data_IF_582687158774
#
_entry.id   IF_582687158774
#
_cell.length_a   1.000
_cell.length_b   1.000
_cell.length_c   1.000
_cell.angle_alpha   90.00
_cell.angle_beta   90.00
_cell.angle_gamma   90.00
#
_symmetry.space_group_name_H-M   'P 1'
#
loop_
_entity.id
_entity.type
_entity.pdbx_description
1 polymer ?
#
# COMPACT_ATOMS: atom_id res chain seq x y z
N UNK A 1 38.46 -18.52 -14.12
CA UNK A 1 38.51 -16.85 -14.58
C UNK A 1 37.10 -16.48 -15.03
N UNK A 2 36.26 -16.85 -14.20
CA UNK A 2 34.51 -16.15 -14.73
C UNK A 2 34.14 -15.07 -12.84
N UNK A 3 34.98 -15.46 -12.27
CA UNK A 3 34.62 -14.88 -10.64
C UNK A 3 34.85 -13.32 -10.49
N UNK A 4 35.98 -13.11 -11.47
CA UNK A 4 36.26 -11.54 -11.66
C UNK A 4 36.01 -10.82 -12.51
N UNK A 5 35.55 -11.29 -13.34
CA UNK A 5 34.77 -10.54 -14.25
C UNK A 5 33.20 -10.13 -13.92
N UNK A 6 32.54 -10.77 -13.16
CA UNK A 6 31.37 -10.83 -12.65
C UNK A 6 31.13 -9.28 -11.60
N UNK A 7 32.52 -9.81 -10.64
CA UNK A 7 32.43 -8.56 -9.67
C UNK A 7 32.84 -7.29 -10.05
N UNK A 8 33.78 -6.74 -11.21
CA UNK A 8 33.51 -5.78 -11.85
C UNK A 8 32.73 -5.16 -12.50
N UNK A 9 31.65 -6.23 -13.09
CA UNK A 9 30.69 -5.82 -13.86
C UNK A 9 29.33 -5.31 -12.65
N UNK A 10 29.57 -5.70 -12.11
CA UNK A 10 28.56 -5.53 -10.68
C UNK A 10 28.97 -3.96 -9.96
N UNK A 11 30.53 -3.89 -9.85
CA UNK A 11 30.93 -2.75 -9.71
C UNK A 11 30.86 -1.39 -10.48
N UNK A 12 30.69 -1.47 -11.78
CA UNK A 12 30.69 -0.71 -12.62
C UNK A 12 28.72 -0.33 -12.33
N UNK A 13 28.03 -1.32 -12.39
CA UNK A 13 26.71 -1.20 -12.56
C UNK A 13 26.13 -0.70 -11.34
N UNK A 14 26.62 -0.32 -9.79
CA UNK A 14 26.49 0.15 -8.82
C UNK A 14 27.00 1.19 -8.55
N UNK A 15 28.18 1.82 -9.24
CA UNK A 15 28.54 3.14 -9.31
C UNK A 15 27.86 3.71 -10.75
N UNK A 16 27.42 3.50 -11.95
CA UNK A 16 26.39 4.00 -12.84
C UNK A 16 25.00 4.43 -11.81
N UNK A 17 24.09 3.16 -10.63
CA UNK A 17 23.32 3.60 -10.16
C UNK A 17 23.47 4.60 -9.40
N UNK A 18 24.58 4.57 -8.64
CA UNK A 18 24.63 5.83 -7.42
C UNK A 18 24.66 6.90 -8.14
N UNK A 19 25.24 7.30 -9.39
CA UNK A 19 25.01 8.49 -10.03
C UNK A 19 23.91 8.75 -10.65
N UNK A 20 23.19 7.80 -11.07
CA UNK A 20 21.91 7.78 -11.74
C UNK A 20 20.59 8.13 -11.12
N UNK A 21 20.61 6.75 -10.60
CA UNK A 21 19.04 5.84 -9.96
C UNK A 21 19.14 6.37 -8.50
N UNK A 22 20.46 6.22 -7.51
CA UNK A 22 20.13 6.48 -6.59
C UNK A 22 19.26 6.97 -5.40
N UNK A 23 18.01 7.08 -4.99
CA UNK A 23 17.60 7.99 -4.18
C UNK A 23 18.21 8.56 -2.91
N UNK A 24 19.34 7.61 -2.28
CA UNK A 24 20.07 8.50 -1.25
C UNK A 24 21.15 9.00 -1.44
N UNK A 25 21.72 9.19 -2.51
CA UNK A 25 22.72 9.65 -3.41
C UNK A 25 22.67 11.29 -2.99
N UNK A 26 24.01 11.72 -2.12
CA UNK A 26 23.95 12.83 -2.01
C UNK A 26 24.29 14.00 -3.57
N UNK A 27 23.45 14.98 -3.53
CA UNK A 27 23.13 15.62 -4.67
C UNK A 27 23.14 17.49 -4.24
N UNK A 28 23.91 17.84 -5.30
CA UNK A 28 23.93 19.15 -4.85
C UNK A 28 22.69 19.98 -5.42
N UNK A 29 22.30 21.10 -5.09
CA UNK A 29 21.14 22.08 -5.34
C UNK A 29 21.21 22.37 -6.97
N UNK A 30 20.12 21.84 -7.73
CA UNK A 30 20.25 22.77 -9.29
C UNK A 30 20.53 24.16 -9.35
N UNK A 31 20.54 25.18 -8.14
CA UNK A 31 21.09 26.25 -8.57
C UNK A 31 22.21 26.94 -7.95
N UNK A 32 23.02 25.56 -7.79
CA UNK A 32 24.48 25.26 -7.40
C UNK A 32 25.50 26.69 -7.97
N UNK A 33 25.02 26.58 -9.28
CA UNK A 33 25.87 27.49 -10.78
C UNK A 33 25.05 29.06 -10.14
N UNK A 34 24.26 29.57 -9.30
CA UNK A 34 23.82 30.75 -9.28
C UNK A 34 24.32 30.79 -8.14
N UNK A 35 24.53 30.39 -7.08
CA UNK A 35 25.05 30.74 -5.39
C UNK A 35 24.27 29.78 -4.82
N UNK A 36 23.70 28.94 -4.66
CA UNK A 36 23.04 28.35 -3.64
C UNK A 36 24.25 27.07 -3.33
N UNK A 37 24.30 27.13 -1.96
CA UNK A 37 25.14 26.09 -1.34
C UNK A 37 25.00 24.32 -0.80
N UNK A 38 23.73 23.94 -0.60
CA UNK A 38 23.03 23.50 0.00
C UNK A 38 23.25 21.72 -0.94
N UNK A 39 23.81 20.87 -0.41
CA UNK A 39 23.70 19.37 -0.72
C UNK A 39 22.56 18.62 0.38
N UNK A 40 22.16 18.02 -0.56
CA UNK A 40 20.99 17.15 0.02
C UNK A 40 20.51 15.53 -0.75
N UNK A 41 20.33 15.11 -0.19
CA UNK A 41 19.49 13.56 -0.64
C UNK A 41 18.83 13.52 -1.79
N UNK A 42 19.10 12.75 -3.24
CA UNK A 42 17.94 12.85 -4.32
C UNK A 42 16.84 12.92 -4.34
N UNK A 43 16.60 12.23 -3.22
CA UNK A 43 14.61 12.17 -2.46
C UNK A 43 14.46 13.30 -2.33
N UNK A 44 15.24 14.15 -1.06
CA UNK A 44 14.76 15.47 -0.95
C UNK A 44 14.70 16.90 -1.78
N UNK A 45 15.31 16.87 -3.01
CA UNK A 45 15.79 18.13 -3.92
C UNK A 45 14.26 18.25 -4.65
N UNK A 46 13.29 17.61 -4.89
CA UNK A 46 12.10 18.24 -4.80
C UNK A 46 11.46 19.18 -4.03
N UNK A 47 11.75 18.78 -2.61
CA UNK A 47 11.08 19.55 -1.30
C UNK A 47 12.30 20.64 -1.30
N UNK A 48 13.27 20.77 -1.70
CA UNK A 48 13.83 22.01 -1.55
C UNK A 48 13.73 22.72 -2.60
N UNK A 49 13.19 22.61 -3.55
CA UNK A 49 12.92 23.34 -4.94
C UNK A 49 11.97 23.85 -4.78
N UNK A 50 10.82 23.13 -3.69
CA UNK A 50 9.78 23.71 -3.77
C UNK A 50 9.37 24.79 -2.46
N UNK A 51 10.53 24.59 -1.10
CA UNK A 51 10.66 25.13 -0.14
C UNK A 51 11.25 26.75 -0.40
N UNK A 52 12.32 26.58 -1.10
CA UNK A 52 13.45 27.48 -1.46
C UNK A 52 12.85 28.25 -2.54
N UNK A 53 12.11 28.46 -3.66
CA UNK A 53 11.81 29.15 -4.77
C UNK A 53 11.81 30.29 -4.72
N UNK A 54 11.54 31.27 -3.86
CA UNK A 54 11.62 32.45 -3.75
C UNK A 54 13.08 32.59 -3.92
N UNK A 55 14.34 31.78 -3.01
CA UNK A 55 15.82 32.27 -2.76
C UNK A 55 16.36 32.04 -4.15
N UNK A 56 15.72 31.27 -4.73
CA UNK A 56 16.60 30.47 -5.83
C UNK A 56 16.10 31.55 -6.96
N UNK A 57 14.91 31.97 -7.09
CA UNK A 57 14.59 33.06 -7.79
C UNK A 57 16.10 34.91 -8.08
N UNK A 58 16.10 34.84 -6.29
CA UNK A 58 16.49 35.96 -6.06
C UNK A 58 18.48 35.58 -6.51
N UNK A 59 18.88 34.56 -6.53
CA UNK A 59 20.29 34.08 -6.51
C UNK A 59 20.65 34.27 -8.28
N UNK A 60 19.10 33.53 -8.54
CA UNK A 60 19.74 34.11 -10.15
C UNK A 60 19.44 35.26 -10.99
N UNK A 61 18.66 35.90 -10.43
CA UNK A 61 17.95 37.69 -10.85
C UNK A 61 19.85 38.34 -10.40
N UNK A 62 20.25 37.76 -9.10
CA UNK A 62 21.57 38.33 -8.49
C UNK A 62 22.72 38.25 -9.41
N UNK A 63 22.90 36.47 -9.91
CA UNK A 63 24.09 36.05 -11.09
C UNK A 63 23.97 36.91 -12.41
N UNK A 64 22.25 37.17 -13.08
CA UNK A 64 21.88 37.90 -13.89
C UNK A 64 22.48 39.47 -14.13
N UNK A 65 21.94 39.87 -12.35
CA UNK A 65 22.33 41.28 -12.57
C UNK A 65 24.69 41.45 -12.31
N UNK A 66 24.83 40.91 -12.41
CA UNK A 66 26.24 40.49 -11.99
C UNK A 66 27.26 40.15 -13.24
N UNK A 67 26.37 39.73 -13.92
CA UNK A 67 26.46 39.29 -15.45
C UNK A 67 26.30 40.21 -16.80
N UNK A 68 25.31 40.86 -16.48
CA UNK A 68 24.76 41.93 -17.61
C UNK A 68 25.35 43.19 -17.18
N UNK A 69 26.65 43.29 -15.94
CA UNK A 69 27.46 44.60 -16.10
C UNK A 69 28.56 44.47 -16.79
N UNK A 70 28.74 43.96 -17.57
CA UNK A 70 29.92 43.88 -18.49
C UNK A 70 29.28 44.69 -19.66
N UNK A 71 29.14 45.59 -20.00
CA UNK A 71 28.00 46.11 -20.92
C UNK A 71 28.34 47.78 -20.99
N UNK A 72 28.46 48.20 -19.57
CA UNK A 72 28.55 49.67 -19.73
C UNK A 72 29.77 50.24 -18.67
N UNK A 73 30.77 50.73 -19.17
CA UNK A 73 31.59 51.61 -18.20
C UNK A 73 31.01 52.77 -17.58
N UNK A 74 30.87 53.02 -16.30
CA UNK A 74 30.51 54.68 -15.71
C UNK A 74 31.88 54.82 -15.75
N UNK A 75 32.29 56.29 -16.19
CA UNK A 75 33.05 57.23 -15.48
C UNK A 75 32.67 57.90 -13.64
N UNK A 76 33.41 58.51 -13.13
CA UNK A 76 33.58 58.45 -11.61
C UNK A 76 32.72 59.59 -11.41
N UNK A 77 32.41 60.15 -10.04
CA UNK A 77 31.68 61.35 -9.61
C UNK A 77 32.77 62.23 -9.09
N UNK A 78 31.98 63.31 -10.26
CA UNK A 78 32.47 64.76 -9.61
C UNK A 78 32.26 65.54 -8.90
N UNK A 79 32.46 65.99 -7.99
CA UNK A 79 31.80 66.82 -6.91
C UNK A 79 30.42 67.69 -6.91
N UNK A 80 29.49 67.97 -6.11
CA UNK A 80 28.46 69.36 -6.40
C UNK A 80 29.33 70.13 -5.56
N UNK A 81 29.77 71.23 -6.09
CA UNK A 81 29.58 72.68 -5.88
C UNK A 81 29.32 73.53 -6.32
N UNK A 82 28.13 74.04 -6.35
CA UNK A 82 27.69 75.31 -6.58
C UNK A 82 26.79 75.95 -7.57
N UNK A 83 25.72 76.74 -7.19
CA UNK A 83 25.31 77.91 -7.52
C UNK A 83 24.74 77.94 -9.03
N UNK A 84 23.01 78.12 -9.23
CA UNK A 84 22.21 79.38 -9.56
C UNK A 84 22.71 79.83 -10.64
N UNK A 85 21.84 79.92 -11.74
CA UNK A 85 20.71 80.70 -12.40
C UNK A 85 20.45 80.80 -13.63
N UNK A 86 19.14 81.27 -14.04
CA UNK A 86 18.61 81.96 -15.29
C UNK A 86 18.67 81.21 -16.43
N UNK A 87 18.00 81.87 -17.34
CA UNK A 87 16.49 82.03 -17.54
C UNK A 87 16.23 81.49 -19.14
N UNK A 88 14.96 81.41 -19.87
CA UNK A 88 14.14 81.63 -20.57
C UNK A 88 15.11 81.29 -22.32
N UNK A 89 13.71 80.52 -22.99
CA UNK A 89 13.70 80.19 -24.52
C UNK A 89 12.86 79.31 -25.06
N UNK A 90 11.57 79.96 -25.44
CA UNK A 90 10.22 79.60 -26.14
C UNK A 90 10.98 79.41 -28.19
N UNK A 91 10.86 78.32 -28.33
CA UNK A 91 10.17 78.41 -29.67
C UNK A 91 10.58 77.13 -30.06
N UNK A 92 8.72 76.24 -30.28
CA UNK A 92 8.43 76.29 -31.60
C UNK A 92 8.38 75.11 -32.31
N UNK A 93 7.46 74.22 -32.40
CA UNK A 93 7.43 73.49 -33.97
C UNK A 93 8.47 72.72 -34.01
N UNK A 94 8.40 71.13 -33.81
CA UNK A 94 8.63 70.21 -34.93
C UNK A 94 7.53 69.45 -34.72
N UNK A 95 6.47 69.24 -35.60
CA UNK A 95 5.44 68.08 -35.85
C UNK A 95 6.70 66.90 -36.49
N UNK A 96 7.31 65.86 -35.27
CA UNK A 96 7.06 64.35 -35.60
C UNK A 96 5.61 63.96 -35.77
N UNK A 97 5.30 63.60 -37.06
CA UNK A 97 4.35 62.69 -37.75
C UNK A 97 3.58 61.53 -36.26
N UNK A 98 3.41 61.46 -35.14
CA UNK A 98 3.42 60.19 -34.06
C UNK A 98 2.35 59.66 -34.80
N UNK A 99 2.67 58.78 -36.00
CA UNK A 99 2.31 57.75 -36.41
C UNK A 99 1.70 56.89 -34.57
N UNK A 100 0.27 56.18 -34.41
CA UNK A 100 0.38 55.70 -32.64
C UNK A 100 1.24 54.94 -32.53
N UNK A 101 1.95 55.14 -31.68
CA UNK A 101 2.86 54.49 -31.66
C UNK A 101 2.39 52.97 -30.94
N UNK A 102 3.46 52.17 -32.04
CA UNK A 102 2.43 50.61 -32.51
C UNK A 102 2.72 49.75 -30.86
N UNK A 103 4.07 50.08 -30.57
CA UNK A 103 3.93 49.46 -28.88
C UNK A 103 3.59 50.18 -27.47
N UNK A 104 2.41 51.34 -27.77
CA UNK A 104 1.51 51.81 -26.85
C UNK A 104 0.25 50.81 -26.60
N UNK A 105 0.04 50.49 -28.14
CA UNK A 105 -1.28 49.20 -28.27
C UNK A 105 -0.83 48.31 -28.20
N UNK A 106 0.33 47.94 -28.38
CA UNK A 106 1.10 46.64 -27.94
C UNK A 106 1.17 46.40 -26.73
N UNK A 107 1.13 47.20 -25.82
CA UNK A 107 1.38 47.47 -24.40
C UNK A 107 0.10 47.34 -23.73
N UNK A 108 -1.06 47.83 -24.67
CA UNK A 108 -2.37 48.00 -23.80
C UNK A 108 -2.82 46.65 -24.09
N UNK A 109 -2.97 45.81 -25.26
CA UNK A 109 -3.11 44.94 -25.11
C UNK A 109 -2.63 43.47 -24.37
N UNK A 110 -1.51 43.98 -24.23
CA UNK A 110 -0.69 42.84 -23.53
C UNK A 110 -1.24 43.04 -21.91
N UNK A 111 -1.41 44.13 -21.67
CA UNK A 111 -2.73 44.98 -20.37
C UNK A 111 -3.29 44.19 -19.83
N UNK A 112 -4.24 44.01 -20.90
CA UNK A 112 -5.82 43.31 -20.97
C UNK A 112 -5.67 42.18 -21.25
N UNK A 113 -4.93 41.32 -22.00
CA UNK A 113 -4.49 39.78 -21.93
C UNK A 113 -3.63 39.39 -20.36
N UNK A 114 -3.01 40.15 -20.02
CA UNK A 114 -2.79 39.96 -18.32
C UNK A 114 -4.08 39.55 -17.57
N UNK A 115 -4.64 40.66 -17.82
CA UNK A 115 -5.72 41.05 -16.94
C UNK A 115 -6.81 39.49 -16.64
N UNK A 116 -7.13 39.56 -17.84
CA UNK A 116 -8.04 38.23 -18.81
C UNK A 116 -7.27 36.86 -18.05
N UNK A 117 -6.04 36.79 -17.87
CA UNK A 117 -5.03 35.23 -17.58
C UNK A 117 -5.20 35.34 -15.80
N UNK A 118 -5.02 36.49 -15.23
CA UNK A 118 -5.43 36.53 -14.21
C UNK A 118 -6.73 35.98 -13.84
N UNK A 119 -7.64 36.70 -13.91
CA UNK A 119 -9.14 36.29 -13.72
C UNK A 119 -9.69 34.80 -14.44
N UNK A 120 -8.69 34.54 -15.38
CA UNK A 120 -9.00 32.74 -15.32
C UNK A 120 -8.35 32.07 -14.30
N UNK A 121 -7.14 32.39 -13.89
CA UNK A 121 -6.04 32.03 -12.94
C UNK A 121 -6.79 31.66 -11.59
N UNK A 122 -7.25 32.81 -11.06
CA UNK A 122 -8.44 32.74 -9.89
C UNK A 122 -9.82 31.93 -9.88
N UNK A 123 -10.55 31.78 -10.98
CA UNK A 123 -11.31 30.96 -11.08
C UNK A 123 -10.66 29.21 -11.07
N UNK A 124 -9.23 29.08 -11.75
CA UNK A 124 -8.83 28.20 -11.55
C UNK A 124 -8.38 27.48 -10.18
N UNK A 125 -7.88 28.42 -9.33
CA UNK A 125 -7.44 27.81 -7.85
C UNK A 125 -8.75 27.69 -7.27
N UNK A 126 -9.56 28.59 -7.61
CA UNK A 126 -11.24 27.72 -6.89
C UNK A 126 -11.81 27.01 -7.31
N UNK A 127 -12.02 26.57 -8.53
CA UNK A 127 -12.04 25.37 -8.86
C UNK A 127 -11.16 24.17 -8.53
N UNK A 128 -9.68 24.25 -8.31
CA UNK A 128 -8.97 23.45 -7.90
C UNK A 128 -8.69 23.16 -6.20
N UNK A 129 -9.11 23.83 -5.72
CA UNK A 129 -9.88 23.90 -3.78
C UNK A 129 -10.57 23.18 -3.64
N UNK A 130 -12.04 23.44 -4.79
CA UNK A 130 -13.19 23.01 -4.27
C UNK A 130 -13.06 20.87 -4.86
N UNK A 131 -12.10 20.64 -5.90
CA UNK A 131 -12.03 19.26 -6.35
C UNK A 131 -10.65 18.81 -5.38
N UNK A 132 -10.19 19.72 -4.67
CA UNK A 132 -9.43 19.10 -3.51
C UNK A 132 -9.61 18.53 -2.46
N UNK A 133 -10.69 19.65 -1.65
CA UNK A 133 -12.29 19.13 -0.98
C UNK A 133 -12.69 17.74 -1.30
N UNK A 134 -13.42 17.72 -2.35
CA UNK A 134 -13.99 16.59 -3.01
C UNK A 134 -13.27 15.11 -3.19
N UNK A 135 -12.17 15.41 -3.56
CA UNK A 135 -11.17 14.41 -3.55
C UNK A 135 -10.88 13.84 -1.81
N UNK A 136 -10.83 14.88 -0.94
CA UNK A 136 -10.45 14.28 0.80
C UNK A 136 -11.65 13.64 0.78
N UNK A 137 -12.63 14.28 0.60
CA UNK A 137 -14.41 13.79 0.84
C UNK A 137 -14.43 12.05 0.45
N UNK A 138 -14.05 11.82 -0.81
CA UNK A 138 -13.89 10.64 -1.53
C UNK A 138 -13.12 9.89 -0.82
N UNK A 139 -11.50 9.77 -0.39
CA UNK A 139 -10.66 8.99 0.24
C UNK A 139 -11.23 9.06 1.27
N UNK A 140 -11.52 9.49 2.29
CA UNK A 140 -12.29 9.39 3.86
C UNK A 140 -13.30 8.38 3.73
N UNK A 141 -14.41 8.46 2.96
CA UNK A 141 -15.48 7.68 2.19
C UNK A 141 -15.05 6.13 2.18
N UNK A 142 -13.85 6.08 0.87
CA UNK A 142 -13.41 4.65 0.82
C UNK A 142 -12.50 3.99 1.63
N UNK A 143 -11.92 4.91 2.74
CA UNK A 143 -11.52 4.57 4.23
C UNK A 143 -12.80 3.98 4.94
N UNK A 144 -13.65 4.54 5.32
CA UNK A 144 -14.61 3.84 6.07
C UNK A 144 -14.96 2.39 5.09
N UNK A 145 -15.63 2.85 4.07
CA UNK A 145 -15.78 1.51 3.30
C UNK A 145 -15.41 0.36 3.18
N UNK A 146 -13.80 0.53 3.32
CA UNK A 146 -12.55 -0.58 3.66
C UNK A 146 -12.82 -1.00 5.04
N UNK A 147 -13.09 -0.12 5.80
CA UNK A 147 -12.88 -0.18 7.52
C UNK A 147 -14.74 -1.20 7.96
N UNK A 148 -15.87 -0.67 7.10
CA UNK A 148 -16.86 -1.58 7.15
C UNK A 148 -16.78 -2.70 6.63
N UNK A 149 -16.04 -3.06 5.89
CA UNK A 149 -16.04 -4.42 4.85
C UNK A 149 -15.04 -5.24 5.68
N UNK A 150 -14.05 -4.96 6.28
CA UNK A 150 -13.14 -5.25 7.36
C UNK A 150 -13.77 -5.82 8.87
N UNK A 151 -14.99 -4.89 9.66
CA UNK A 151 -15.74 -5.28 10.44
C UNK A 151 -16.82 -6.37 10.20
N UNK A 152 -17.26 -6.12 8.64
CA UNK A 152 -18.34 -7.03 8.49
C UNK A 152 -17.83 -8.97 8.15
N UNK A 153 -16.42 -9.15 7.38
CA UNK A 153 -15.72 -10.09 7.67
C UNK A 153 -15.42 -10.70 8.66
N UNK A 154 -14.87 -9.87 9.80
CA UNK A 154 -14.82 -10.70 11.05
C UNK A 154 -16.24 -10.67 12.04
N UNK A 155 -17.08 -10.01 11.48
CA UNK A 155 -18.53 -10.23 11.95
C UNK A 155 -19.07 -11.64 11.72
N UNK A 156 -19.14 -11.94 10.17
CA UNK A 156 -19.13 -13.46 9.55
C UNK A 156 -18.18 -14.43 10.41
N UNK A 157 -17.09 -13.95 10.17
CA UNK A 157 -16.05 -15.47 10.51
C UNK A 157 -15.99 -15.92 11.99
N UNK A 158 -16.89 -14.91 12.99
CA UNK A 158 -17.33 -14.99 14.16
C UNK A 158 -18.81 -15.75 14.16
N UNK A 159 -19.67 -15.95 13.02
CA UNK A 159 -20.72 -16.82 13.31
C UNK A 159 -20.60 -18.17 12.60
N UNK A 160 -19.41 -18.65 12.08
CA UNK A 160 -18.96 -19.86 11.44
C UNK A 160 -19.23 -21.37 12.94
N UNK A 161 -19.36 -20.87 13.95
CA UNK A 161 -19.35 -22.28 15.31
C UNK A 161 -18.37 -23.45 14.90
N UNK A 162 -17.51 -23.49 14.10
CA UNK A 162 -16.39 -24.36 13.63
C UNK A 162 -16.40 -24.95 12.39
N UNK A 163 -17.80 -24.76 11.42
CA UNK A 163 -18.39 -24.90 10.37
C UNK A 163 -17.98 -24.11 9.41
N UNK A 164 -16.93 -24.07 8.58
CA UNK A 164 -16.76 -23.37 7.41
C UNK A 164 -16.76 -23.87 5.98
N UNK A 165 -17.37 -23.04 5.22
CA UNK A 165 -17.29 -23.22 3.94
C UNK A 165 -17.09 -21.96 3.47
N UNK A 166 -16.28 -22.51 2.43
CA UNK A 166 -14.64 -21.41 1.49
C UNK A 166 -15.49 -21.89 0.34
N UNK A 167 -16.20 -20.50 -0.15
CA UNK A 167 -16.26 -20.75 -1.91
C UNK A 167 -15.01 -20.24 -2.68
N UNK A 168 -14.78 -20.60 -3.09
CA UNK A 168 -13.43 -20.64 -4.30
C UNK A 168 -13.55 -20.14 -5.74
N UNK A 169 -14.39 -18.85 -5.80
CA UNK A 169 -14.90 -18.34 -7.17
C UNK A 169 -13.88 -18.18 -8.01
N UNK A 170 -14.18 -18.13 -9.54
CA UNK A 170 -13.16 -18.11 -10.54
C UNK A 170 -11.83 -19.11 -10.78
N UNK A 171 -12.28 -20.42 -10.03
CA UNK A 171 -11.55 -21.13 -10.06
C UNK A 171 -11.01 -21.80 -10.99
N UNK A 172 -11.31 -21.42 -12.52
CA UNK A 172 -10.94 -21.71 -13.98
C UNK A 172 -9.52 -21.02 -13.92
N UNK A 173 -9.41 -20.02 -13.29
CA UNK A 173 -8.14 -19.10 -13.33
C UNK A 173 -6.93 -19.89 -12.88
N UNK A 174 -7.68 -20.14 -11.78
CA UNK A 174 -6.27 -20.77 -11.30
C UNK A 174 -5.52 -22.49 -11.72
N UNK A 175 -6.35 -22.82 -12.48
CA UNK A 175 -6.22 -23.62 -13.21
C UNK A 175 -5.20 -23.45 -14.62
N UNK A 176 -5.66 -22.58 -15.13
CA UNK A 176 -5.11 -21.97 -16.32
C UNK A 176 -3.70 -21.51 -15.79
N UNK A 177 -3.77 -20.58 -14.64
CA UNK A 177 -2.13 -20.16 -13.72
C UNK A 177 -1.25 -21.49 -13.59
N UNK A 178 -1.96 -22.73 -13.22
CA UNK A 178 -0.85 -23.60 -12.80
C UNK A 178 -0.60 -24.31 -13.99
N UNK A 179 -1.52 -24.41 -15.16
CA UNK A 179 -1.19 -25.40 -16.51
C UNK A 179 0.13 -24.83 -16.95
N UNK A 180 -0.23 -23.07 -17.03
CA UNK A 180 1.46 -22.04 -17.69
C UNK A 180 2.58 -22.11 -16.65
N UNK A 181 2.82 -23.34 -15.89
CA UNK A 181 3.82 -23.40 -14.91
C UNK A 181 3.90 -22.48 -13.78
N UNK A 182 2.75 -21.61 -13.35
CA UNK A 182 2.89 -20.73 -12.10
C UNK A 182 2.50 -21.54 -10.81
N UNK A 183 2.70 -21.71 -9.85
CA UNK A 183 1.82 -22.27 -8.38
C UNK A 183 0.63 -20.97 -7.76
N UNK A 184 0.03 -21.26 -7.89
CA UNK A 184 -1.02 -21.08 -6.65
C UNK A 184 -0.95 -21.13 -6.03
N UNK A 185 -0.94 -20.12 -4.88
CA UNK A 185 -1.50 -20.18 -3.35
C UNK A 185 -2.46 -19.35 -3.29
N UNK A 186 -3.37 -19.23 -2.45
CA UNK A 186 -4.50 -18.54 -2.02
C UNK A 186 -4.96 -19.23 -0.66
N UNK A 187 -5.53 -18.01 0.38
CA UNK A 187 -5.86 -18.25 1.68
C UNK A 187 -7.38 -17.57 1.76
N UNK A 188 -8.27 -18.26 2.34
CA UNK A 188 -9.60 -18.09 2.91
C UNK A 188 -9.57 -16.63 4.09
N UNK A 189 -10.42 -16.61 4.25
CA UNK A 189 -10.98 -15.32 5.48
C UNK A 189 -10.82 -16.32 6.82
N UNK A 190 -10.67 -15.27 7.63
CA UNK A 190 -10.41 -16.13 8.79
C UNK A 190 -11.76 -16.45 9.67
N UNK A 191 -11.90 -17.56 10.16
CA UNK A 191 -13.05 -18.09 11.22
C UNK A 191 -12.50 -18.58 12.22
N UNK A 192 -13.91 -18.66 12.74
CA UNK A 192 -13.81 -19.16 14.34
C UNK A 192 -14.57 -20.61 14.72
N UNK A 193 -14.08 -20.71 15.76
CA UNK A 193 -14.66 -22.41 16.15
C UNK A 193 -15.35 -21.83 16.92
N UNK A 194 -15.64 -20.98 17.28
CA UNK A 194 -16.90 -20.37 18.42
C UNK A 194 -16.91 -19.09 19.48
N UNK A 195 -17.57 -18.70 20.39
CA UNK A 195 -17.37 -17.40 20.79
C UNK A 195 -17.74 -17.72 22.67
N UNK A 196 -16.51 -18.25 23.54
CA UNK A 196 -15.18 -18.07 22.73
C UNK A 196 -14.53 -19.15 21.71
N UNK A 197 -13.52 -18.75 21.12
CA UNK A 197 -13.38 -19.65 20.34
C UNK A 197 -11.82 -19.17 19.58
N UNK A 198 -10.99 -20.52 18.91
CA UNK A 198 -9.61 -20.05 18.08
C UNK A 198 -10.22 -19.81 16.32
N UNK A 199 -9.03 -18.67 16.20
CA UNK A 199 -9.81 -18.28 14.44
C UNK A 199 -8.18 -18.85 13.80
N UNK A 200 -9.20 -19.72 12.80
CA UNK A 200 -8.02 -20.51 11.95
C UNK A 200 -8.30 -19.75 10.36
N UNK A 201 -7.64 -20.20 9.18
CA UNK A 201 -7.77 -19.69 7.87
C UNK A 201 -7.38 -21.05 7.24
N UNK A 202 -8.12 -21.58 6.03
CA UNK A 202 -7.15 -22.22 4.92
C UNK A 202 -6.67 -21.66 4.07
N UNK A 203 -5.79 -22.62 3.94
CA UNK A 203 -4.64 -22.55 2.45
C UNK A 203 -4.97 -23.59 1.69
N UNK A 204 -5.11 -23.09 0.29
CA UNK A 204 -4.86 -23.98 -1.22
C UNK A 204 -3.92 -23.35 -1.82
N UNK A 205 -3.03 -24.92 -2.12
CA UNK A 205 -1.95 -24.92 -3.04
C UNK A 205 -2.05 -25.80 -4.40
N UNK A 206 -2.05 -25.08 -5.72
CA UNK A 206 -1.74 -26.23 -6.88
C UNK A 206 -0.42 -25.52 -6.97
N UNK A 207 0.18 -26.60 -7.17
CA UNK A 207 1.87 -26.66 -7.71
C UNK A 207 2.00 -27.19 -9.15
N UNK A 208 3.30 -26.79 -10.08
CA UNK A 208 3.57 -26.52 -11.22
C UNK A 208 3.32 -28.04 -11.84
N UNK A 209 2.93 -28.25 -12.69
CA UNK A 209 2.75 -29.71 -13.48
C UNK A 209 4.32 -30.66 -13.76
N UNK A 210 5.37 -29.69 -13.38
CA UNK A 210 6.72 -29.96 -13.06
C UNK A 210 7.25 -30.27 -11.43
N UNK A 211 6.31 -30.64 -10.72
CA UNK A 211 6.57 -30.46 -9.34
C UNK A 211 6.73 -32.02 -8.92
N UNK A 212 7.71 -33.04 -8.44
CA UNK A 212 7.50 -34.44 -8.60
C UNK A 212 6.83 -34.94 -7.52
N UNK A 213 6.41 -34.29 -7.04
CA UNK A 213 5.48 -35.50 -5.71
C UNK A 213 4.07 -35.12 -5.76
N UNK A 214 3.86 -33.72 -5.85
CA UNK A 214 2.53 -33.27 -5.60
C UNK A 214 1.78 -32.64 -6.85
N UNK A 215 2.45 -32.71 -8.01
CA UNK A 215 2.24 -31.82 -9.21
C UNK A 215 0.73 -32.78 -9.43
N UNK A 216 -0.44 -31.67 -9.97
CA UNK A 216 -1.40 -31.91 -10.34
C UNK A 216 -2.52 -32.59 -8.93
N UNK A 217 -2.15 -31.87 -7.91
CA UNK A 217 -3.22 -32.55 -6.96
C UNK A 217 -3.23 -30.93 -5.96
N UNK A 218 -4.72 -30.57 -5.41
CA UNK A 218 -4.56 -29.98 -5.05
C UNK A 218 -4.76 -29.87 -3.74
N UNK A 219 -3.35 -29.25 -3.02
CA UNK A 219 -3.32 -29.58 -1.56
C UNK A 219 -4.05 -28.12 -0.27
N UNK A 220 -4.52 -28.87 0.75
CA UNK A 220 -4.93 -28.04 1.46
C UNK A 220 -4.47 -28.11 2.99
N UNK A 221 -4.43 -26.76 3.41
CA UNK A 221 -3.68 -27.13 4.61
C UNK A 221 -4.75 -25.67 6.05
N UNK A 222 -4.66 -26.11 7.07
CA UNK A 222 -5.44 -25.30 7.89
C UNK A 222 -4.60 -24.62 9.03
N UNK A 223 -4.42 -23.10 9.09
CA UNK A 223 -3.52 -22.08 9.53
C UNK A 223 -4.23 -21.88 11.01
N UNK A 224 -3.30 -22.39 12.02
CA UNK A 224 -4.16 -20.80 13.38
C UNK A 224 -3.82 -19.55 12.84
N UNK A 225 -5.05 -18.46 13.78
CA UNK A 225 -4.51 -17.34 13.50
C UNK A 225 -4.34 -16.79 15.09
N UNK A 226 -3.94 -15.63 14.85
CA UNK A 226 -4.31 -14.94 16.41
C UNK A 226 -5.58 -14.33 16.83
N UNK A 227 -6.36 -15.09 17.47
CA UNK A 227 -7.74 -14.61 17.74
C UNK A 227 -7.73 -13.57 19.04
N UNK A 228 -8.98 -13.14 19.21
CA UNK A 228 -9.39 -11.94 19.95
C UNK A 228 -9.74 -12.81 21.49
N UNK A 229 -10.03 -14.33 21.54
CA UNK A 229 -10.21 -15.27 22.88
C UNK A 229 -8.96 -15.41 22.71
N UNK A 230 -7.54 -15.75 22.17
CA UNK A 230 -6.50 -16.50 22.89
C UNK A 230 -6.24 -16.60 23.78
N UNK A 231 -6.08 -15.52 24.79
CA UNK A 231 -5.77 -15.44 26.46
C UNK A 231 -6.63 -16.15 27.29
N UNK A 232 -8.12 -16.46 26.56
CA UNK A 232 -9.15 -17.25 27.20
C UNK A 232 -8.93 -19.08 26.66
N UNK A 233 -8.11 -19.39 25.67
CA UNK A 233 -8.30 -20.61 25.55
C UNK A 233 -7.03 -21.46 25.56
N UNK A 234 -7.04 -22.74 26.23
CA UNK A 234 -6.12 -23.70 26.36
C UNK A 234 -5.42 -23.88 24.64
N UNK A 235 -3.72 -23.84 25.39
CA UNK A 235 -3.19 -24.19 24.12
C UNK A 235 -1.91 -25.02 24.71
N UNK A 236 -1.65 -25.58 23.44
CA UNK A 236 -1.75 -25.89 22.23
C UNK A 236 -2.95 -26.33 21.80
N UNK A 237 -3.18 -25.86 20.55
CA UNK A 237 -4.92 -26.38 20.38
C UNK A 237 -5.08 -27.52 19.91
N UNK A 238 -5.97 -28.23 20.74
CA UNK A 238 -6.12 -29.65 20.55
C UNK A 238 -7.70 -29.96 19.76
N UNK A 239 -8.31 -30.84 19.02
CA UNK A 239 -9.21 -31.26 18.78
C UNK A 239 -9.35 -32.39 17.04
N UNK A 240 -10.37 -32.34 16.67
CA UNK A 240 -10.33 -32.82 15.51
C UNK A 240 -10.56 -31.89 13.93
N UNK A 241 -10.01 -32.23 12.73
CA UNK A 241 -10.00 -30.96 11.86
C UNK A 241 -10.48 -32.02 10.78
N UNK A 242 -12.18 -32.17 9.94
CA UNK A 242 -12.44 -32.29 9.12
C UNK A 242 -12.38 -31.17 7.77
N UNK A 243 -11.81 -31.99 6.72
CA UNK A 243 -11.83 -30.85 5.23
C UNK A 243 -12.52 -31.65 4.28
N UNK A 244 -13.38 -31.34 3.23
CA UNK A 244 -13.88 -31.30 2.81
C UNK A 244 -13.68 -30.57 1.40
N UNK A 245 -14.00 -31.36 0.02
CA UNK A 245 -14.46 -30.48 -1.35
C UNK A 245 -15.30 -31.36 -2.00
N UNK A 246 -16.41 -30.19 -1.51
CA UNK A 246 -17.62 -30.48 -1.83
C UNK A 246 -18.27 -30.71 -3.21
N UNK A 247 -18.84 -31.47 -3.34
CA UNK A 247 -19.43 -32.30 -4.76
C UNK A 247 -20.63 -31.90 -4.72
N UNK A 248 -21.14 -30.90 -5.75
CA UNK A 248 -22.50 -29.86 -5.96
C UNK A 248 -23.19 -30.50 -7.28
N UNK A 249 -22.80 -31.96 -7.83
CA UNK A 249 -23.66 -32.56 -8.51
C UNK A 249 -24.95 -32.83 -7.04
N UNK A 250 -26.05 -34.19 -7.76
CA UNK A 250 -27.22 -34.64 -7.53
C UNK A 250 -26.61 -35.24 -6.31
N UNK A 251 -25.36 -36.45 -6.81
CA UNK A 251 -24.38 -37.39 -6.00
C UNK A 251 -24.31 -36.90 -4.26
N UNK A 252 -23.92 -35.54 -4.42
CA UNK A 252 -23.58 -35.32 -2.94
C UNK A 252 -22.26 -35.73 -2.37
N UNK A 253 -21.27 -36.61 -3.43
CA UNK A 253 -20.37 -37.19 -2.97
C UNK A 253 -18.86 -36.67 -3.06
N UNK A 254 -18.68 -35.68 -1.73
CA UNK A 254 -18.13 -34.55 -1.09
C UNK A 254 -16.76 -35.92 -0.93
N UNK A 255 -15.52 -35.41 -1.06
CA UNK A 255 -13.48 -36.10 -0.94
C UNK A 255 -13.93 -35.45 0.56
N UNK A 256 -13.65 -35.95 1.60
CA UNK A 256 -13.32 -36.11 2.97
C UNK A 256 -12.32 -36.74 3.50
N UNK A 257 -11.30 -35.76 4.29
CA UNK A 257 -10.59 -36.29 5.15
C UNK A 257 -10.72 -35.58 6.43
N UNK A 258 -9.80 -36.33 7.86
CA UNK A 258 -9.78 -35.89 8.97
C UNK A 258 -8.88 -36.08 9.41
N UNK A 259 -8.39 -35.42 10.17
CA UNK A 259 -6.56 -35.51 10.91
C UNK A 259 -7.59 -34.73 12.50
N UNK A 260 -6.80 -35.72 13.06
CA UNK A 260 -6.60 -35.03 14.66
C UNK A 260 -5.16 -34.12 14.95
N UNK A 261 -5.45 -32.95 15.75
CA UNK A 261 -4.22 -32.13 15.85
C UNK A 261 -3.23 -33.08 16.84
N UNK A 262 -2.16 -31.97 16.69
CA UNK A 262 -0.87 -33.04 17.08
C UNK A 262 -0.22 -32.19 18.04
N UNK A 263 -0.18 -31.71 19.67
CA UNK A 263 -0.20 -30.87 20.41
C UNK A 263 1.69 -30.42 20.06
N UNK A 264 2.33 -31.37 19.83
CA UNK A 264 3.70 -31.08 19.13
C UNK A 264 4.38 -30.34 18.28
N UNK A 265 3.00 -30.05 17.33
CA UNK A 265 3.98 -28.95 16.06
C UNK A 265 3.32 -28.12 16.06
N UNK A 266 4.40 -27.06 15.68
CA UNK A 266 4.48 -25.76 15.86
C UNK A 266 2.46 -25.06 15.15
N UNK A 267 2.22 -25.53 14.19
CA UNK A 267 1.01 -25.34 13.72
C UNK A 267 -0.36 -25.01 14.48
N UNK A 268 0.10 -25.88 15.64
CA UNK A 268 -0.95 -25.37 16.38
C UNK A 268 -0.31 -25.11 18.70
N UNK A 269 0.73 -24.20 17.97
CA UNK A 269 1.09 -23.22 19.01
C UNK A 269 0.59 -22.17 19.38
N UNK A 270 0.55 -21.34 20.38
CA UNK A 270 -0.31 -20.05 20.28
C UNK A 270 0.10 -19.21 19.21
N UNK A 271 -0.74 -18.32 18.26
CA UNK A 271 -0.26 -17.97 17.76
C UNK A 271 0.18 -16.38 18.14
N UNK A 272 1.57 -16.21 17.56
CA UNK A 272 2.39 -14.67 18.11
C UNK A 272 2.32 -13.49 17.30
N UNK A 273 1.60 -13.75 15.33
CA UNK A 273 1.35 -13.37 14.83
C UNK A 273 0.20 -13.41 14.10
N UNK A 274 -0.78 -12.67 12.91
CA UNK A 274 -1.85 -12.93 12.67
C UNK A 274 -2.29 -14.31 12.11
N UNK A 275 -1.22 -14.87 11.42
CA UNK A 275 -1.10 -15.84 10.77
C UNK A 275 -0.63 -16.95 10.70
N UNK A 276 -0.09 -18.31 11.46
CA UNK A 276 0.82 -18.90 11.75
C UNK A 276 1.59 -19.23 10.46
N UNK A 277 2.60 -19.32 10.37
CA UNK A 277 3.54 -19.90 8.97
C UNK A 277 3.46 -21.46 8.49
N UNK A 278 3.33 -22.06 9.49
CA UNK A 278 3.14 -23.17 9.49
C UNK A 278 1.91 -23.85 9.92
N UNK A 279 1.17 -24.55 8.48
CA UNK A 279 0.24 -24.50 7.87
C UNK A 279 0.32 -26.49 8.45
N UNK A 280 -0.80 -27.13 9.09
CA UNK A 280 -1.75 -27.96 8.70
C UNK A 280 -2.19 -28.88 7.85
N UNK A 281 -1.94 -30.14 7.76
CA UNK A 281 -3.17 -30.56 6.19
C UNK A 281 -2.50 -31.54 5.61
N UNK A 282 -2.96 -31.54 3.72
CA UNK A 282 -2.79 -32.55 2.71
C UNK A 282 -2.01 -32.05 1.97
N UNK A 283 -0.73 -32.58 1.53
CA UNK A 283 -0.07 -32.13 0.31
C UNK A 283 -0.80 -32.63 -0.85
N UNK A 284 -1.22 -34.11 -0.81
CA UNK A 284 -2.10 -34.38 -2.30
C UNK A 284 -3.71 -34.65 -1.72
N UNK A 285 -4.02 -33.81 -1.32
CA UNK A 285 -5.65 -33.66 -0.74
C UNK A 285 -6.60 -34.22 -2.06
N UNK A 286 -6.81 -33.63 -3.44
CA UNK A 286 -7.34 -34.20 -4.27
C UNK A 286 -6.54 -33.97 -5.32
N UNK A 287 -6.65 -35.45 -6.67
CA UNK A 287 -5.91 -34.70 -7.65
C UNK A 287 -7.56 -34.27 -9.14
N UNK A 288 -6.36 -33.57 -9.78
CA UNK A 288 -6.91 -32.25 -10.09
C UNK A 288 -7.88 -33.11 -11.39
N UNK A 289 -7.11 -34.38 -12.37
CA UNK A 289 -8.91 -34.97 -13.07
C UNK A 289 -10.08 -35.65 -11.98
N UNK A 290 -9.31 -35.70 -10.84
CA UNK A 290 -10.97 -36.39 -10.07
C UNK A 290 -11.82 -35.44 -9.79
N UNK A 291 -11.32 -33.95 -9.81
CA UNK A 291 -12.39 -32.91 -9.94
C UNK A 291 -12.93 -32.37 -11.35
N UNK A 292 -12.10 -32.45 -12.50
CA UNK A 292 -12.52 -32.50 -13.68
C UNK A 292 -14.00 -33.45 -13.73
N UNK A 293 -13.66 -34.72 -13.47
CA UNK A 293 -14.73 -36.01 -13.60
C UNK A 293 -16.26 -35.71 -12.82
N UNK A 294 -15.89 -35.07 -11.68
CA UNK A 294 -16.96 -34.99 -10.85
C UNK A 294 -17.58 -34.00 -11.07
N UNK A 295 -18.86 -33.48 -10.39
CA UNK A 295 -19.72 -31.98 -9.94
C UNK A 295 -19.18 -31.10 -8.52
N UNK A 296 -17.69 -31.48 -8.71
CA UNK A 296 -16.97 -30.66 -7.71
C UNK A 296 -16.76 -28.91 -7.96
N UNK A 297 -17.06 -28.54 -9.32
CA UNK A 297 -16.83 -27.62 -9.94
C UNK A 297 -18.12 -26.75 -10.34
N UNK A 298 -19.10 -26.20 -9.78
CA UNK A 298 -20.15 -25.37 -10.43
C UNK A 298 -19.73 -24.03 -10.30
N UNK A 299 -20.32 -23.43 -11.54
CA UNK A 299 -20.20 -22.05 -11.80
C UNK A 299 -18.99 -21.28 -11.72
N UNK A 300 -17.55 -21.96 -11.78
CA UNK A 300 -16.79 -21.77 -11.62
C UNK A 300 -16.38 -21.16 -10.18
N UNK A 301 -16.61 -22.26 -9.69
CA UNK A 301 -16.36 -22.22 -7.98
C UNK A 301 -16.61 -23.03 -7.22
N UNK A 302 -15.36 -23.77 -7.12
CA UNK A 302 -15.16 -24.89 -5.68
C UNK A 302 -15.49 -24.72 -4.16
N UNK A 303 -16.47 -25.58 -3.72
CA UNK A 303 -16.64 -25.26 -2.20
C UNK A 303 -15.78 -25.80 -1.92
N UNK A 304 -15.17 -25.11 -0.36
CA UNK A 304 -13.99 -25.92 0.58
C UNK A 304 -14.82 -26.10 1.85
N UNK A 305 -14.75 -27.04 2.58
CA UNK A 305 -15.62 -26.89 4.04
C UNK A 305 -14.58 -27.23 4.98
N UNK A 306 -14.18 -26.98 6.10
CA UNK A 306 -13.66 -26.98 7.10
C UNK A 306 -14.34 -27.24 8.06
N UNK A 307 -14.20 -28.48 9.09
CA UNK A 307 -15.71 -28.62 10.45
C UNK A 307 -14.10 -28.59 11.62
N UNK A 308 -14.51 -27.81 12.85
CA UNK A 308 -13.25 -27.74 13.44
C UNK A 308 -14.02 -28.12 14.81
N UNK A 309 -13.55 -29.33 15.60
CA UNK A 309 -14.42 -29.32 16.82
C UNK A 309 -12.77 -29.43 18.04
N UNK A 310 -13.34 -28.58 18.70
CA UNK A 310 -12.13 -28.10 19.87
C UNK A 310 -12.09 -29.18 21.29
N UNK A 311 -11.24 -30.08 21.42
CA UNK A 311 -11.36 -30.79 22.54
C UNK A 311 -10.65 -30.00 24.08
N UNK A 312 -11.64 -29.42 24.56
CA UNK A 312 -12.09 -28.77 25.64
C UNK A 312 -11.13 -29.64 27.26
N UNK A 313 -10.25 -29.56 27.92
CA UNK A 313 -9.77 -30.21 29.22
C UNK A 313 -10.69 -29.68 30.17
N UNK A 314 -11.73 -30.46 30.65
CA UNK A 314 -13.10 -30.43 31.59
C UNK A 314 -11.67 -29.72 33.02
N UNK A 315 -10.52 -29.62 33.24
CA UNK A 315 -10.39 -29.45 34.30
C UNK A 315 -9.99 -28.11 34.82
N UNK A 316 -10.71 -27.74 34.30
CA UNK A 316 -10.72 -25.69 34.75
C UNK A 316 -12.27 -25.45 34.74
N UNK A 317 -13.00 -26.34 34.59
CA UNK A 317 -14.12 -26.32 35.07
C UNK A 317 -15.01 -26.20 37.15
N UNK A 318 -13.64 -26.85 37.22
CA UNK A 318 -13.58 -27.67 39.06
C UNK A 318 -13.11 -26.42 39.70
N UNK A 319 -12.37 -25.63 39.42
CA UNK A 319 -12.26 -24.34 40.24
C UNK A 319 -12.72 -23.39 40.75
N UNK A 320 -14.14 -23.50 40.41
CA UNK A 320 -15.48 -22.39 40.11
C UNK A 320 -16.61 -22.99 41.18
N UNK A 321 -16.48 -24.21 41.76
CA UNK A 321 -18.01 -24.51 42.09
C UNK A 321 -17.76 -25.40 43.66
N UNK A 322 -16.43 -24.99 44.44
CA UNK A 322 -16.49 -25.32 45.84
C UNK A 322 -16.53 -24.41 46.57
N UNK A 323 -17.77 -23.80 46.68
CA UNK A 323 -18.42 -23.03 47.94
C UNK A 323 -18.34 -24.07 49.20
N UNK A 324 -17.08 -23.85 50.19
CA UNK A 324 -17.75 -24.22 51.28
C UNK A 324 -18.72 -24.17 52.06
N UNK A 325 -19.49 -25.32 52.41
CA UNK A 325 -20.39 -24.90 53.35
C UNK A 325 -19.97 -24.16 54.92
N UNK A 326 -20.66 -22.75 55.00
CA UNK A 326 -20.58 -22.38 56.34
C UNK A 326 -20.93 -23.26 57.30
N UNK A 327 -19.87 -23.25 58.29
CA UNK A 327 -20.13 -24.46 59.26
C UNK A 327 -21.13 -24.09 60.31
N UNK A 328 -22.15 -24.57 61.24
CA UNK A 328 -23.24 -24.17 61.85
C UNK A 328 -23.02 -23.22 62.70
N UNK A 329 -23.59 -22.47 62.70
CA UNK A 329 -24.29 -20.91 63.52
C UNK A 329 -24.21 -21.63 64.93
N UNK A 330 -23.73 -21.58 66.02
CA UNK A 330 -23.87 -21.91 67.37
C UNK A 330 -25.57 -20.81 67.84
N UNK A 331 -25.96 -21.71 67.96
CA UNK A 331 -27.43 -21.06 68.89
C UNK A 331 -27.71 -21.71 70.59
N UNK A 332 -27.13 -20.28 71.52
CA UNK A 332 -27.46 -20.32 72.37
C UNK A 332 -26.72 -20.96 73.79
#
# INVERSE_FOLDING_TARGET
SGGITLVCLFLFQLESHYDTDCPKAPIACTFSTFGCREMMQRNDLAQHMQEFTQMHMRCMAEYLHRHSLTGYTQPPPSDDRGAAAAEQGAHAGASSSGAPCQCCGELQTMRETTQQLEGRLVRQDHQLRELSIQAGLVAELRRKVTSLEENLKELEAKQCQGVYVWPLEGFSGYLRTQAAGQPVVVHSPGFYTGRPGYKLCLRLHLQTPSAQRCSNYISLFVHTMQGEFDGQLSWPFQGTIRLAVLDQGPEGQHHVEVMETKPDLQAFQRPTIQRNPKGFGYVTFLHLMELQQRGFVHDDTLLVRCEVTPRFDTSLRREGAAMQPRGPEVSL
#
